data_IF_718279924161
#
_entry.id   IF_718279924161
#
_cell.length_a   1.000
_cell.length_b   1.000
_cell.length_c   1.000
_cell.angle_alpha   90.00
_cell.angle_beta   90.00
_cell.angle_gamma   90.00
#
_symmetry.space_group_name_H-M   'P 1'
#
loop_
_entity.id
_entity.type
_entity.pdbx_description
1 polymer ?
#
# COMPACT_ATOMS: atom_id res chain seq x y z
N UNK A 1 28.91 17.21 21.59
CA UNK A 1 27.16 17.59 21.27
C UNK A 1 26.62 17.35 20.51
N UNK A 2 27.30 16.71 19.37
CA UNK A 2 26.67 15.19 18.54
C UNK A 2 25.92 13.79 18.99
N UNK A 3 26.99 13.73 19.76
CA UNK A 3 26.34 11.91 20.38
C UNK A 3 25.31 12.24 21.44
N UNK A 4 25.10 13.74 21.89
CA UNK A 4 23.31 13.85 22.79
C UNK A 4 22.96 13.80 21.81
N UNK A 5 22.88 14.48 20.54
CA UNK A 5 21.41 14.51 19.34
C UNK A 5 21.06 13.19 19.03
N UNK A 6 22.17 12.56 18.82
CA UNK A 6 21.86 10.64 18.29
C UNK A 6 21.14 10.51 19.43
N UNK A 7 21.75 9.98 20.60
CA UNK A 7 21.04 9.26 21.57
C UNK A 7 19.58 9.81 21.35
N UNK A 8 19.55 10.88 21.82
CA UNK A 8 17.92 11.12 21.64
C UNK A 8 17.31 10.96 20.80
N UNK A 9 17.95 10.92 19.46
CA UNK A 9 16.79 10.64 17.91
C UNK A 9 16.84 9.55 18.02
N UNK A 10 17.67 8.38 18.85
CA UNK A 10 17.53 7.05 19.05
C UNK A 10 16.35 6.87 19.70
N UNK A 11 16.09 7.67 20.40
CA UNK A 11 14.92 7.16 21.58
C UNK A 11 13.76 7.54 21.17
N UNK A 12 13.36 8.72 20.25
CA UNK A 12 12.28 8.88 19.57
C UNK A 12 12.36 7.70 18.25
N UNK A 13 12.85 7.25 17.57
CA UNK A 13 12.88 6.32 16.51
C UNK A 13 12.33 4.94 17.37
N UNK A 14 13.19 4.93 18.42
CA UNK A 14 12.86 3.38 19.45
C UNK A 14 10.64 3.62 19.84
N UNK A 15 10.61 4.55 20.32
CA UNK A 15 9.38 4.90 20.85
C UNK A 15 8.04 5.18 19.28
N UNK A 16 8.51 5.61 18.40
CA UNK A 16 7.81 5.39 16.59
C UNK A 16 7.95 3.99 16.53
N UNK A 17 9.27 3.53 16.39
CA UNK A 17 8.84 1.62 16.05
C UNK A 17 8.18 1.05 16.96
N UNK A 18 8.05 1.32 18.27
CA UNK A 18 7.44 0.60 19.22
C UNK A 18 5.80 0.63 18.65
N UNK A 19 5.82 1.83 18.87
CA UNK A 19 3.98 2.22 18.63
C UNK A 19 3.38 1.54 17.13
N UNK A 20 4.48 1.61 16.20
CA UNK A 20 4.18 0.74 14.56
C UNK A 20 3.52 -1.03 15.20
N UNK A 21 4.85 -1.27 15.39
CA UNK A 21 4.37 -3.26 16.18
C UNK A 21 3.54 -2.90 16.99
N UNK A 22 2.88 -2.11 17.85
CA UNK A 22 1.91 -2.73 18.74
C UNK A 22 0.99 -1.98 18.34
N UNK A 23 0.45 -2.16 16.79
CA UNK A 23 -1.02 -1.48 16.37
C UNK A 23 -1.89 -3.04 16.04
N UNK A 24 -3.06 -2.73 16.84
CA UNK A 24 -3.96 -3.95 16.70
C UNK A 24 -3.99 -4.38 14.89
N UNK A 25 -4.12 -5.79 14.58
CA UNK A 25 -3.98 -6.58 13.29
C UNK A 25 -5.84 -6.40 13.19
N UNK A 26 -5.93 -5.93 11.68
CA UNK A 26 -7.03 -6.14 10.97
C UNK A 26 -7.33 -7.72 10.57
N UNK A 27 -8.17 -8.17 11.01
CA UNK A 27 -8.87 -9.57 10.67
C UNK A 27 -9.94 -9.89 9.70
N UNK A 28 -9.92 -10.55 9.16
CA UNK A 28 -11.46 -11.11 7.80
C UNK A 28 -11.76 -9.98 7.15
N UNK A 29 -10.32 -9.41 6.66
CA UNK A 29 -10.33 -8.41 5.64
C UNK A 29 -9.91 -9.19 4.36
N UNK A 30 -10.16 -9.15 2.80
CA UNK A 30 -9.61 -8.76 1.95
C UNK A 30 -9.35 -7.82 1.62
N UNK A 31 -7.61 -7.76 1.60
CA UNK A 31 -6.85 -6.13 1.53
C UNK A 31 -6.61 -5.89 -0.12
N UNK A 32 -6.56 -4.61 -0.67
CA UNK A 32 -5.68 -4.22 -1.45
C UNK A 32 -4.91 -3.37 -1.12
N UNK A 33 -3.68 -3.99 -1.61
CA UNK A 33 -2.29 -2.97 -0.77
C UNK A 33 -2.35 -2.10 -2.48
N UNK A 34 -2.27 -0.57 -1.89
CA UNK A 34 -1.91 0.69 -3.01
C UNK A 34 -0.70 1.46 -2.47
N UNK A 35 0.52 1.28 -3.49
CA UNK A 35 1.66 1.79 -3.29
C UNK A 35 1.86 3.10 -4.18
N UNK A 36 1.64 4.16 -3.54
CA UNK A 36 1.50 4.94 -4.38
C UNK A 36 2.28 5.87 -5.10
N UNK A 37 2.71 5.73 -6.21
CA UNK A 37 3.58 6.92 -6.61
C UNK A 37 3.22 7.87 -8.42
N UNK A 38 4.29 8.74 -8.67
CA UNK A 38 3.92 9.42 -9.85
C UNK A 38 4.34 8.44 -11.26
N UNK A 39 5.46 8.29 -11.52
CA UNK A 39 5.72 8.00 -12.81
C UNK A 39 5.88 6.35 -12.99
N UNK A 40 6.28 5.79 -11.81
CA UNK A 40 6.29 4.40 -11.89
C UNK A 40 5.48 4.10 -12.27
N UNK A 41 3.87 4.53 -12.04
CA UNK A 41 2.38 4.35 -11.64
C UNK A 41 2.59 3.41 -10.22
N UNK A 42 1.22 3.63 -9.40
CA UNK A 42 1.07 3.09 -8.58
C UNK A 42 0.88 1.41 -8.66
N UNK A 43 1.25 0.79 -7.29
CA UNK A 43 1.26 -0.44 -7.47
C UNK A 43 0.30 -1.03 -6.78
N UNK A 44 0.08 -2.05 -7.00
CA UNK A 44 -1.70 -2.81 -6.47
C UNK A 44 -1.39 -4.74 -6.47
N UNK A 45 -1.60 -4.26 -5.09
CA UNK A 45 -1.34 -5.87 -4.19
C UNK A 45 -2.53 -6.59 -3.77
N UNK A 46 -3.24 -7.45 -3.97
CA UNK A 46 -4.81 -8.40 -4.06
C UNK A 46 -4.17 -9.21 -2.69
N UNK A 47 -4.36 -9.46 -1.24
CA UNK A 47 -3.86 -10.22 -0.20
C UNK A 47 -5.37 -10.67 -0.01
N UNK A 48 -5.54 -12.30 0.61
CA UNK A 48 -6.88 -12.56 1.31
C UNK A 48 -6.80 -12.22 2.93
N UNK A 49 -7.65 -13.09 3.26
CA UNK A 49 -7.59 -12.62 4.83
C UNK A 49 -6.67 -13.43 6.14
N UNK A 50 -5.57 -14.69 4.83
CA UNK A 50 -4.82 -14.69 5.72
C UNK A 50 -3.16 -14.46 5.23
N UNK A 51 -3.48 -13.40 4.43
CA UNK A 51 -2.75 -12.83 3.77
C UNK A 51 -1.47 -13.31 2.43
N UNK A 52 -2.52 -13.96 1.98
CA UNK A 52 -1.74 -14.98 0.50
C UNK A 52 -2.07 -13.98 -0.35
N UNK A 53 -1.28 -13.58 -0.99
CA UNK A 53 -1.30 -12.62 -2.39
C UNK A 53 -2.23 -13.43 -3.37
N UNK A 54 -3.04 -12.91 -3.78
CA UNK A 54 -4.15 -13.07 -4.79
C UNK A 54 -4.19 -12.91 -6.15
N UNK A 55 -3.34 -11.55 -6.54
CA UNK A 55 -3.14 -10.32 -7.83
C UNK A 55 -2.65 -9.19 -7.68
N UNK A 56 -2.05 -8.97 -8.44
CA UNK A 56 -1.15 -7.65 -8.33
C UNK A 56 -1.03 -6.97 -9.91
N UNK A 57 -1.30 -5.37 -9.72
CA UNK A 57 -1.39 -4.67 -11.00
C UNK A 57 -0.58 -3.68 -10.83
N UNK A 58 -0.67 -2.29 -11.91
CA UNK A 58 -0.03 -1.27 -11.99
C UNK A 58 -1.12 -0.22 -13.00
N UNK A 59 -1.19 0.31 -12.02
CA UNK A 59 -1.85 1.76 -12.51
C UNK A 59 -1.53 2.94 -12.33
N UNK A 60 -2.39 4.02 -13.01
CA UNK A 60 -1.58 5.45 -13.28
C UNK A 60 -2.80 6.18 -13.07
N UNK A 61 -3.02 6.54 -11.87
CA UNK A 61 -4.09 7.49 -11.80
C UNK A 61 -3.67 8.95 -11.04
N UNK A 62 -2.27 8.74 -11.33
CA UNK A 62 -1.76 9.99 -10.57
C UNK A 62 -0.81 10.78 -11.72
N UNK A 63 -0.33 11.84 -11.55
CA UNK A 63 0.64 12.73 -12.88
C UNK A 63 1.78 11.99 -13.06
N UNK A 64 2.31 11.69 -14.36
CA UNK A 64 1.82 12.70 -15.47
C UNK A 64 0.97 11.79 -16.33
N UNK A 65 0.49 10.71 -16.23
CA UNK A 65 -0.48 10.14 -17.08
C UNK A 65 -2.02 10.66 -16.50
N UNK A 66 -2.65 10.46 -15.30
CA UNK A 66 -3.76 11.03 -14.84
C UNK A 66 -4.32 9.86 -15.25
N UNK A 67 -4.79 8.48 -15.61
CA UNK A 67 -5.41 7.99 -16.55
C UNK A 67 -6.45 7.10 -15.17
N UNK A 68 -7.26 7.85 -14.98
CA UNK A 68 -8.52 7.77 -14.17
C UNK A 68 -9.06 6.73 -14.65
N UNK A 69 -9.75 6.54 -15.89
CA UNK A 69 -10.91 6.04 -15.83
C UNK A 69 -10.33 4.63 -16.14
N UNK A 70 -9.45 4.09 -16.69
CA UNK A 70 -8.33 3.11 -16.85
C UNK A 70 -8.41 2.37 -15.54
N UNK A 71 -7.67 3.32 -14.66
CA UNK A 71 -7.29 2.81 -13.18
C UNK A 71 -8.53 2.51 -12.51
N UNK A 72 -9.69 3.42 -12.47
CA UNK A 72 -10.77 3.24 -11.60
C UNK A 72 -11.28 1.28 -12.31
N UNK A 73 -11.57 1.28 -13.41
CA UNK A 73 -11.86 -0.07 -14.12
C UNK A 73 -11.04 -1.17 -13.49
N UNK A 74 -9.58 -0.93 -13.59
CA UNK A 74 -8.97 -2.01 -13.33
C UNK A 74 -9.05 -2.55 -11.44
N UNK A 75 -8.93 -1.54 -10.58
CA UNK A 75 -9.46 -1.57 -9.51
C UNK A 75 -10.61 -1.99 -9.14
N UNK A 76 -11.89 -1.23 -9.74
CA UNK A 76 -13.09 -2.12 -9.65
C UNK A 76 -13.17 -3.60 -10.05
N UNK A 77 -12.50 -4.19 -11.13
CA UNK A 77 -12.58 -5.22 -11.45
C UNK A 77 -11.85 -6.46 -10.68
N UNK A 78 -11.03 -6.02 -9.92
CA UNK A 78 -9.80 -6.36 -8.69
C UNK A 78 -10.77 -6.72 -7.42
N UNK A 79 -11.49 -5.52 -6.96
CA UNK A 79 -12.52 -5.44 -5.90
C UNK A 79 -13.78 -6.54 -5.97
N UNK A 80 -14.66 -6.09 -6.98
CA UNK A 80 -15.36 -7.22 -7.30
C UNK A 80 -14.86 -8.66 -7.42
N UNK A 81 -13.70 -9.32 -8.37
CA UNK A 81 -13.25 -10.46 -8.58
C UNK A 81 -12.47 -10.85 -6.95
N UNK A 82 -12.40 -10.10 -6.37
CA UNK A 82 -11.62 -10.77 -4.58
C UNK A 82 -12.46 -10.47 -3.47
N UNK A 83 -13.90 -9.93 -3.87
CA UNK A 83 -14.84 -8.91 -2.74
C UNK A 83 -13.66 -8.27 -1.27
N UNK A 84 -12.47 -7.91 -2.14
CA UNK A 84 -11.66 -6.51 -1.16
C UNK A 84 -12.78 -5.88 -0.47
N UNK A 85 -12.53 -5.63 0.86
CA UNK A 85 -13.23 -4.91 1.91
C UNK A 85 -13.04 -3.54 2.15
N UNK A 86 -11.32 -3.98 2.03
CA UNK A 86 -10.66 -2.74 2.57
C UNK A 86 -9.28 -2.06 2.03
N UNK A 87 -8.87 -1.46 1.62
CA UNK A 87 -7.66 -0.45 0.78
C UNK A 87 -7.00 -0.14 1.55
N UNK A 88 -5.50 -0.63 1.98
CA UNK A 88 -4.18 0.04 2.44
C UNK A 88 -3.34 1.20 1.83
N UNK A 89 -3.31 2.54 1.48
CA UNK A 89 -2.88 2.93 0.98
C UNK A 89 -1.53 3.89 1.50
N UNK A 90 -0.23 3.67 1.02
CA UNK A 90 1.00 4.05 1.40
C UNK A 90 0.77 5.86 1.71
N UNK A 91 1.31 5.71 3.07
CA UNK A 91 1.41 7.34 2.85
C UNK A 91 2.98 8.12 2.29
N UNK A 92 3.38 7.11 1.09
CA UNK A 92 4.37 8.01 0.55
C UNK A 92 4.43 9.30 -0.43
N UNK A 93 5.02 9.06 -1.91
CA UNK A 93 5.02 9.93 -2.47
C UNK A 93 3.70 9.75 -3.36
N UNK A 94 2.85 11.07 -3.44
CA UNK A 94 1.70 11.25 -4.50
C UNK A 94 0.71 10.19 -3.69
N UNK A 95 0.74 10.15 -2.24
CA UNK A 95 -0.17 9.56 -1.26
C UNK A 95 -1.62 10.85 -1.52
N UNK A 96 -1.29 11.63 -1.36
CA UNK A 96 -2.39 12.80 -1.53
C UNK A 96 -3.46 12.38 -2.46
N UNK A 97 -2.78 12.61 -3.88
CA UNK A 97 -3.38 12.08 -5.25
C UNK A 97 -4.53 11.19 -5.29
N UNK A 98 -3.19 10.10 -4.64
CA UNK A 98 -3.89 8.49 -4.69
C UNK A 98 -5.58 8.57 -3.83
N UNK A 99 -5.00 9.21 -2.82
CA UNK A 99 -6.23 8.99 -1.69
C UNK A 99 -7.58 9.74 -2.16
N UNK A 100 -7.50 11.00 -2.83
CA UNK A 100 -8.57 11.65 -3.46
C UNK A 100 -9.46 10.68 -4.64
N UNK A 101 -8.30 10.38 -5.82
CA UNK A 101 -8.66 8.98 -6.41
C UNK A 101 -9.70 7.99 -5.74
N UNK A 102 -8.82 7.03 -4.66
CA UNK A 102 -9.84 6.19 -4.14
C UNK A 102 -10.33 6.45 -3.61
N UNK A 103 -10.98 7.78 -3.20
CA UNK A 103 -12.43 8.24 -2.36
C UNK A 103 -13.47 8.46 -3.41
N UNK A 104 -12.98 8.76 -4.28
CA UNK A 104 -13.92 8.95 -5.59
C UNK A 104 -14.47 7.63 -6.54
N UNK A 105 -12.93 6.65 -6.35
CA UNK A 105 -13.56 5.28 -6.91
C UNK A 105 -14.66 4.56 -5.68
N UNK A 106 -14.18 4.73 -4.30
CA UNK A 106 -15.16 4.17 -3.43
C UNK A 106 -16.53 4.86 -3.70
N UNK A 107 -17.22 5.64 -3.82
CA UNK A 107 -18.13 6.30 -4.40
C UNK A 107 -18.94 5.58 -5.35
N UNK A 108 -18.47 5.19 -6.12
CA UNK A 108 -18.82 4.55 -7.50
C UNK A 108 -18.81 2.88 -7.21
N UNK A 109 -19.04 2.44 -6.44
CA UNK A 109 -18.96 0.87 -6.06
C UNK A 109 -20.02 0.61 -5.17
N UNK A 110 -20.89 -0.31 -5.62
CA UNK A 110 -21.87 -1.00 -5.22
C UNK A 110 -21.93 -1.60 -3.96
N UNK A 111 -20.75 -1.83 -3.26
CA UNK A 111 -20.54 -2.50 -1.79
C UNK A 111 -19.80 -1.55 -1.54
N UNK A 112 -19.76 -2.13 0.28
CA UNK A 112 -19.10 -0.60 1.10
C UNK A 112 -17.56 -1.26 0.94
N UNK A 113 -16.32 -0.62 0.71
CA UNK A 113 -15.65 -0.60 0.46
C UNK A 113 -14.43 0.45 1.64
N UNK A 114 -14.03 0.23 2.56
CA UNK A 114 -13.15 1.51 2.99
C UNK A 114 -11.66 1.32 3.27
N UNK A 115 -10.88 2.57 3.15
CA UNK A 115 -9.63 2.90 2.82
C UNK A 115 -8.85 3.01 4.43
N UNK A 116 -8.03 2.99 4.03
CA UNK A 116 -6.89 3.42 5.50
C UNK A 116 -5.81 3.97 4.93
N UNK A 117 -5.07 4.28 5.43
CA UNK A 117 -3.39 4.88 5.23
C UNK A 117 -2.64 4.02 6.02
N UNK A 118 -1.80 3.72 5.44
CA UNK A 118 -0.54 2.99 6.20
C UNK A 118 0.54 3.53 6.28
N UNK A 119 1.70 3.13 6.94
CA UNK A 119 2.82 3.38 6.63
C UNK A 119 3.72 2.39 5.87
N UNK A 120 4.65 3.13 5.10
CA UNK A 120 5.39 2.45 3.70
C UNK A 120 7.07 2.36 4.45
N UNK A 121 7.09 2.56 5.90
CA UNK A 121 8.63 3.22 5.75
C UNK A 121 8.83 1.19 5.79
N UNK A 122 10.35 0.74 5.41
CA UNK A 122 10.54 -0.43 5.26
C UNK A 122 9.90 -1.15 4.10
N UNK A 123 8.71 -0.59 3.29
CA UNK A 123 7.91 -1.54 1.87
C UNK A 123 9.31 -1.71 0.94
N UNK A 124 10.14 -0.92 0.76
CA UNK A 124 10.81 -1.05 -0.69
C UNK A 124 12.42 -1.44 0.30
N UNK A 125 12.17 -2.07 1.32
CA UNK A 125 13.90 -2.63 2.11
C UNK A 125 13.43 -3.62 2.00
N UNK A 126 11.92 -4.27 2.23
CA UNK A 126 11.44 -5.41 2.33
C UNK A 126 11.33 -6.37 0.52
N UNK A 127 10.88 -5.18 0.03
CA UNK A 127 11.26 -5.54 -1.57
C UNK A 127 12.23 -6.08 -2.39
N UNK A 128 12.82 -5.48 -1.92
CA UNK A 128 14.58 -5.68 -2.45
C UNK A 128 15.61 -6.19 -1.49
N UNK A 129 14.94 -7.03 -0.92
CA UNK A 129 15.60 -7.62 0.46
C UNK A 129 15.71 -9.39 -0.33
N UNK A 130 16.55 -9.82 0.52
CA UNK A 130 16.81 -11.27 -0.06
C UNK A 130 15.49 -11.85 0.63
N UNK A 131 15.06 -11.89 1.64
CA UNK A 131 14.02 -12.74 1.91
C UNK A 131 12.38 -12.31 1.17
N UNK A 132 12.20 -11.25 0.66
CA UNK A 132 10.98 -10.60 -0.22
C UNK A 132 11.38 -11.45 -1.79
N UNK A 133 12.63 -11.78 -1.69
CA UNK A 133 12.76 -12.49 -3.02
C UNK A 133 12.80 -14.03 -2.76
N UNK A 134 12.76 -14.86 -1.75
CA UNK A 134 12.71 -15.97 -1.72
C UNK A 134 10.94 -15.97 -1.43
N UNK A 135 10.57 -15.11 -0.65
CA UNK A 135 8.85 -15.52 -0.51
C UNK A 135 7.85 -15.20 -1.93
N UNK A 136 8.83 -14.20 -2.64
CA UNK A 136 7.96 -13.83 -4.27
C UNK A 136 9.11 -14.02 -5.15
N UNK A 137 9.24 -14.78 -6.01
CA UNK A 137 10.46 -15.02 -6.46
C UNK A 137 9.78 -14.58 -8.12
N UNK A 138 9.35 -14.82 -8.52
CA UNK A 138 8.07 -14.37 -9.70
C UNK A 138 7.66 -13.28 -10.05
N UNK A 139 7.37 -12.23 -8.86
CA UNK A 139 7.21 -10.95 -8.57
C UNK A 139 8.31 -10.12 -9.14
N UNK A 140 7.41 -8.83 -9.67
CA UNK A 140 8.80 -7.86 -9.86
C UNK A 140 9.19 -7.20 -8.69
N UNK A 141 10.61 -6.48 -8.26
CA UNK A 141 10.73 -5.77 -6.96
C UNK A 141 9.67 -4.70 -6.72
N UNK A 142 9.50 -3.94 -7.89
CA UNK A 142 8.17 -2.95 -7.49
C UNK A 142 6.90 -3.43 -6.78
N UNK A 143 6.49 -4.52 -7.11
CA UNK A 143 5.43 -4.79 -6.70
C UNK A 143 5.15 -5.80 -4.96
N UNK A 144 6.12 -6.02 -4.74
CA UNK A 144 6.85 -6.54 -3.71
C UNK A 144 6.62 -5.84 -2.66
N UNK A 145 6.50 -4.57 -2.37
CA UNK A 145 6.36 -3.13 -1.84
C UNK A 145 5.18 -3.55 -0.97
#
# INVERSE_FOLDING_TARGET
LTEKAEEKAIIVFKENLKSLLLQPPIKGHVVMGFDPAYRTGCKIAVVDETGKLLDTATVYPTPPQNDFENSKKVLKELIEKYNVTLIALGNGTASRESEMFIAELIKELSREVKYVIVNEAGASVYSASQIGTEEFPDINVSLRG
#
